data_IF_817048305232
#
_entry.id   IF_817048305232
#
_cell.length_a   1.000
_cell.length_b   1.000
_cell.length_c   1.000
_cell.angle_alpha   90.00
_cell.angle_beta   90.00
_cell.angle_gamma   90.00
#
_symmetry.space_group_name_H-M   'P 1'
#
loop_
_entity.id
_entity.type
_entity.pdbx_description
1 polymer ?
#
# COMPACT_ATOMS: atom_id res chain seq x y z
N UNK A 1 -12.28 -12.88 17.67
CA UNK A 1 -13.14 -12.25 16.18
C UNK A 1 -13.74 -10.91 17.83
N UNK A 2 -13.91 -9.64 17.03
CA UNK A 2 -14.77 -8.60 17.66
C UNK A 2 -15.82 -8.47 17.11
N UNK A 3 -16.64 -8.66 18.12
CA UNK A 3 -17.81 -8.69 18.46
C UNK A 3 -18.42 -7.56 17.37
N UNK A 4 -19.29 -7.46 16.53
CA UNK A 4 -20.01 -6.12 15.83
C UNK A 4 -21.02 -5.53 16.61
N UNK A 5 -20.68 -3.93 16.35
CA UNK A 5 -21.74 -3.04 17.55
C UNK A 5 -23.13 -3.34 17.70
N UNK A 6 -23.59 -3.25 18.89
CA UNK A 6 -25.47 -4.13 18.66
C UNK A 6 -26.05 -2.77 18.39
N UNK A 7 -25.45 -1.94 17.48
CA UNK A 7 -26.15 -0.99 16.92
C UNK A 7 -26.81 -1.37 15.27
N UNK A 8 -26.64 -2.63 15.14
CA UNK A 8 -26.81 -3.24 13.71
C UNK A 8 -28.89 -3.61 13.77
N UNK A 9 -29.20 -3.79 14.68
CA UNK A 9 -30.92 -4.29 14.56
C UNK A 9 -31.21 -3.27 14.04
N UNK A 10 -30.94 -2.03 13.74
CA UNK A 10 -32.27 -0.68 13.38
C UNK A 10 -31.17 -0.08 11.74
N UNK A 11 -29.92 -0.58 10.95
CA UNK A 11 -29.35 -0.19 10.20
C UNK A 11 -30.02 -0.61 9.00
N UNK A 12 -30.72 0.13 8.10
CA UNK A 12 -31.38 -0.02 6.66
C UNK A 12 -30.52 -1.54 5.77
N UNK A 13 -31.46 -1.93 5.09
CA UNK A 13 -30.51 -2.83 4.16
C UNK A 13 -29.56 -2.64 3.59
N UNK A 14 -29.80 -1.86 2.85
CA UNK A 14 -28.95 -0.70 1.52
C UNK A 14 -27.86 -0.45 2.50
N UNK A 15 -27.72 0.16 3.79
CA UNK A 15 -26.73 0.57 4.43
C UNK A 15 -25.58 -0.34 4.88
N UNK A 16 -25.82 -1.40 5.08
CA UNK A 16 -25.52 -2.61 5.49
C UNK A 16 -24.83 -3.46 4.43
N UNK A 17 -25.20 -3.66 3.11
CA UNK A 17 -24.94 -3.59 2.06
C UNK A 17 -23.76 -3.07 1.37
N UNK A 18 -23.65 -1.97 1.56
CA UNK A 18 -22.56 -0.84 1.36
C UNK A 18 -21.60 -1.02 2.17
N UNK A 19 -21.59 -1.38 3.99
CA UNK A 19 -20.68 -1.33 4.43
C UNK A 19 -19.93 -2.54 4.41
N UNK A 20 -20.56 -3.68 3.89
CA UNK A 20 -19.60 -4.80 3.58
C UNK A 20 -19.25 -4.49 2.34
N UNK A 21 -19.77 -4.46 1.55
CA UNK A 21 -19.08 -3.75 -0.26
C UNK A 21 -17.78 -3.08 0.21
N UNK A 22 -17.90 -2.27 0.89
CA UNK A 22 -16.40 -1.45 1.55
C UNK A 22 -15.69 -2.28 1.99
N UNK A 23 -16.13 -3.07 3.16
CA UNK A 23 -15.26 -4.07 3.97
C UNK A 23 -14.44 -5.32 2.68
N UNK A 24 -15.52 -5.49 2.11
CA UNK A 24 -14.46 -6.54 1.17
C UNK A 24 -13.77 -6.13 -0.15
N UNK A 25 -14.24 -4.71 -0.90
CA UNK A 25 -13.13 -4.03 -1.16
C UNK A 25 -11.81 -3.70 -0.64
N UNK A 26 -12.10 -3.00 0.32
CA UNK A 26 -10.98 -3.07 1.34
C UNK A 26 -10.18 -4.18 1.47
N UNK A 27 -10.33 -5.48 1.73
CA UNK A 27 -10.17 -7.02 1.57
C UNK A 27 -9.00 -7.30 0.83
N UNK A 28 -9.94 -7.21 -0.09
CA UNK A 28 -9.20 -7.48 -1.56
C UNK A 28 -8.04 -6.46 -2.36
N UNK A 29 -8.04 -5.31 -1.88
CA UNK A 29 -7.18 -4.43 -1.91
C UNK A 29 -6.14 -4.50 -1.30
N UNK A 30 -6.25 -4.79 0.07
CA UNK A 30 -4.89 -5.02 0.65
C UNK A 30 -4.35 -6.55 0.19
N UNK A 31 -5.25 -7.78 0.03
CA UNK A 31 -4.34 -8.82 -0.34
C UNK A 31 -3.70 -8.26 -1.57
N UNK A 32 -4.17 -8.11 -2.56
CA UNK A 32 -3.56 -7.49 -3.59
C UNK A 32 -2.26 -6.56 -3.14
N UNK A 33 -2.55 -5.69 -2.41
CA UNK A 33 -1.15 -5.01 -2.15
C UNK A 33 -0.09 -6.03 -1.32
N UNK A 34 -0.56 -6.73 -0.27
CA UNK A 34 0.70 -7.61 0.29
C UNK A 34 1.10 -8.28 -0.62
N UNK A 35 0.11 -9.28 -1.51
CA UNK A 35 1.09 -11.00 -2.52
C UNK A 35 1.73 -9.70 -3.27
N UNK A 36 1.53 -8.77 -3.88
CA UNK A 36 1.91 -7.65 -4.91
C UNK A 36 3.43 -7.67 -4.38
N UNK A 37 3.28 -7.11 -3.51
CA UNK A 37 4.88 -6.02 -2.70
C UNK A 37 5.51 -7.21 -1.89
N UNK A 38 4.84 -8.81 -1.96
CA UNK A 38 6.01 -9.55 -1.23
C UNK A 38 6.31 -10.10 -2.39
N UNK A 39 6.19 -10.76 -3.53
CA UNK A 39 6.71 -11.08 -4.54
C UNK A 39 7.57 -10.68 -5.34
N UNK A 40 7.31 -8.95 -5.29
CA UNK A 40 8.27 -7.75 -5.75
C UNK A 40 9.19 -7.92 -5.01
N UNK A 41 9.04 -7.68 -3.69
CA UNK A 41 10.43 -8.11 -2.57
C UNK A 41 10.70 -9.45 -2.80
N UNK A 42 10.30 -10.73 -2.63
CA UNK A 42 11.18 -12.02 -2.99
C UNK A 42 12.12 -11.89 -4.16
N UNK A 43 11.55 -11.01 -5.46
CA UNK A 43 11.83 -11.16 -6.09
C UNK A 43 13.42 -10.40 -6.29
N UNK A 44 13.30 -9.69 -5.51
CA UNK A 44 15.26 -8.40 -5.46
C UNK A 44 15.60 -9.59 -4.56
N UNK A 45 15.38 -10.32 -3.20
CA UNK A 45 16.61 -10.72 -2.33
C UNK A 45 16.99 -12.25 -2.98
N UNK A 46 15.98 -12.95 -3.65
CA UNK A 46 16.10 -14.34 -4.33
C UNK A 46 16.67 -13.83 -5.92
N UNK A 47 17.58 -14.75 -6.31
CA UNK A 47 18.52 -15.07 -7.78
C UNK A 47 17.00 -15.36 -8.67
N UNK A 48 15.95 -15.30 -8.11
CA UNK A 48 15.11 -16.43 -9.28
C UNK A 48 14.54 -15.04 -10.41
N UNK A 49 15.14 -14.13 -10.79
CA UNK A 49 15.06 -13.09 -11.58
C UNK A 49 16.14 -13.72 -12.58
N UNK A 50 15.66 -13.04 -14.02
CA UNK A 50 16.32 -12.80 -15.04
C UNK A 50 17.68 -12.13 -15.12
N UNK A 51 19.45 -12.09 -15.19
CA UNK A 51 19.99 -11.37 -15.61
C UNK A 51 19.68 -9.95 -15.86
N UNK A 52 19.02 -9.64 -16.72
CA UNK A 52 18.69 -8.51 -17.65
C UNK A 52 17.11 -7.89 -16.75
N UNK A 53 16.81 -8.56 -15.43
CA UNK A 53 15.86 -7.46 -14.35
C UNK A 53 17.20 -7.08 -13.25
N UNK A 54 17.96 -7.96 -13.13
CA UNK A 54 19.13 -6.94 -12.43
C UNK A 54 19.92 -5.80 -13.13
N UNK A 55 20.14 -6.08 -14.56
CA UNK A 55 20.60 -4.62 -14.95
C UNK A 55 19.37 -3.23 -15.31
N UNK A 56 18.76 -3.99 -15.00
CA UNK A 56 17.35 -2.72 -14.78
C UNK A 56 17.49 -2.26 -13.26
N UNK A 57 17.45 -3.00 -12.55
CA UNK A 57 17.84 -2.62 -11.21
C UNK A 57 19.31 -1.55 -10.99
N UNK A 58 20.43 -1.92 -11.68
CA UNK A 58 21.41 -1.10 -11.74
C UNK A 58 21.46 -0.27 -12.32
N UNK A 59 20.31 0.28 -13.36
CA UNK A 59 20.13 1.69 -13.94
C UNK A 59 18.88 2.47 -12.80
N UNK A 60 18.37 1.35 -11.99
CA UNK A 60 17.66 2.14 -11.17
C UNK A 60 18.24 2.49 -10.16
N UNK A 61 19.62 2.35 -9.40
CA UNK A 61 20.26 2.78 -8.62
C UNK A 61 21.32 3.82 -9.46
N UNK A 62 21.72 4.02 -10.57
CA UNK A 62 22.24 4.86 -11.34
C UNK A 62 21.73 6.16 -11.38
N UNK A 63 19.80 5.85 -11.39
CA UNK A 63 18.96 7.30 -11.30
C UNK A 63 18.73 7.41 -10.04
N UNK A 64 18.73 6.73 -9.01
CA UNK A 64 18.90 7.09 -7.52
C UNK A 64 19.96 7.93 -7.14
N UNK A 65 21.50 7.30 -7.44
CA UNK A 65 22.53 8.04 -7.28
C UNK A 65 22.46 9.43 -7.73
N UNK A 66 21.57 10.27 -8.81
CA UNK A 66 21.65 11.61 -8.79
C UNK A 66 20.90 12.40 -8.14
N UNK A 67 19.31 11.74 -7.36
CA UNK A 67 18.63 12.20 -6.40
C UNK A 67 19.37 12.38 -5.08
N UNK A 68 19.03 13.59 -4.46
CA UNK A 68 19.52 13.81 -3.13
C UNK A 68 19.64 12.76 -2.26
N UNK A 69 18.72 11.78 -2.01
CA UNK A 69 18.88 10.35 -1.10
C UNK A 69 19.88 9.23 -2.03
N UNK A 70 20.97 9.63 -3.00
CA UNK A 70 21.94 8.55 -3.21
C UNK A 70 23.12 8.74 -2.97
N UNK A 71 23.06 9.66 -1.40
CA UNK A 71 24.46 9.58 -1.31
C UNK A 71 24.91 8.43 0.02
N UNK A 72 24.38 7.23 -0.44
CA UNK A 72 24.84 6.03 0.43
C UNK A 72 25.61 5.28 -0.23
N UNK A 73 25.91 5.61 -1.62
CA UNK A 73 27.01 4.66 -2.14
C UNK A 73 26.83 3.48 -2.32
N UNK A 74 25.58 2.64 -2.01
CA UNK A 74 25.45 1.11 -2.31
C UNK A 74 25.86 0.14 -3.23
N UNK A 75 26.45 -0.94 -2.70
CA UNK A 75 26.45 -1.67 -3.71
C UNK A 75 25.01 -2.10 -4.26
N UNK A 76 25.03 -2.50 -5.70
CA UNK A 76 23.40 -2.49 -6.52
C UNK A 76 22.96 -3.56 -5.69
N UNK A 77 23.54 -4.87 -5.49
CA UNK A 77 23.51 -6.09 -4.49
C UNK A 77 22.84 -5.79 -2.96
N UNK A 78 23.59 -4.91 -2.58
CA UNK A 78 23.44 -4.55 -0.99
C UNK A 78 21.92 -3.99 -1.24
N UNK A 79 21.73 -2.87 -2.18
CA UNK A 79 20.52 -1.71 -2.29
C UNK A 79 19.22 -3.15 -2.44
N UNK A 80 19.36 -3.80 -3.90
CA UNK A 80 18.72 -4.55 -3.97
C UNK A 80 17.73 -5.48 -2.80
N UNK A 81 19.00 -5.91 -1.73
CA UNK A 81 18.59 -6.57 -1.01
C UNK A 81 17.90 -5.75 0.21
N UNK A 82 18.36 -4.65 0.80
CA UNK A 82 17.48 -3.28 1.27
C UNK A 82 16.17 -3.46 1.08
N UNK A 83 16.01 -3.46 -0.48
CA UNK A 83 14.81 -2.42 -0.87
C UNK A 83 13.88 -4.54 -1.15
N UNK A 84 13.94 -5.25 -1.43
CA UNK A 84 13.11 -6.10 -1.23
C UNK A 84 13.11 -6.72 0.48
N UNK A 85 14.03 -6.88 0.92
CA UNK A 85 13.70 -6.90 2.66
C UNK A 85 12.31 -5.87 3.23
N UNK A 86 12.73 -4.77 2.83
CA UNK A 86 12.02 -3.40 2.99
C UNK A 86 10.41 -3.74 2.70
N UNK A 87 10.60 -4.31 1.17
CA UNK A 87 8.87 -4.36 0.91
C UNK A 87 8.10 -5.58 1.27
N UNK A 88 9.22 -6.64 1.54
CA UNK A 88 8.65 -7.58 1.82
C UNK A 88 8.15 -7.31 3.68
N UNK A 89 8.61 -6.71 4.68
CA UNK A 89 8.72 -6.63 6.07
C UNK A 89 7.70 -5.38 5.79
N UNK A 90 7.41 -4.39 5.04
CA UNK A 90 6.39 -3.26 5.22
C UNK A 90 5.08 -3.77 4.37
N UNK A 91 4.93 -5.00 3.38
CA UNK A 91 4.19 -5.42 3.32
C UNK A 91 3.29 -6.29 4.15
N UNK A 92 4.32 -7.67 5.19
CA UNK A 92 3.45 -8.33 6.20
C UNK A 92 2.77 -6.89 7.21
N UNK A 93 3.71 -6.50 7.40
CA UNK A 93 3.48 -5.35 8.41
C UNK A 93 2.22 -4.31 8.47
N UNK A 94 1.27 -4.20 7.14
CA UNK A 94 0.17 -3.73 6.76
C UNK A 94 -0.67 -4.42 7.56
N UNK A 95 -0.75 -6.22 7.90
CA UNK A 95 -1.48 -6.97 8.38
C UNK A 95 -1.41 -6.83 10.02
N UNK A 96 -0.48 -6.34 10.41
CA UNK A 96 -0.66 -5.83 12.24
C UNK A 96 -1.91 -5.36 12.48
N UNK A 97 -2.14 -6.16 13.63
CA UNK A 97 -4.06 -5.97 14.14
C UNK A 97 -3.59 -4.12 14.54
N UNK A 98 -2.24 -4.27 14.80
CA UNK A 98 -2.29 -2.62 15.83
C UNK A 98 -2.71 -1.66 14.61
N UNK A 99 -3.49 -0.77 14.88
CA UNK A 99 -3.75 0.35 13.86
C UNK A 99 -2.36 0.91 13.77
N UNK A 100 -1.85 1.54 14.53
CA UNK A 100 -0.46 2.69 14.24
C UNK A 100 0.67 1.71 13.77
N UNK A 101 0.79 0.48 14.20
CA UNK A 101 1.86 -0.26 13.14
C UNK A 101 1.63 -0.61 11.87
N UNK A 102 0.45 -1.06 11.04
CA UNK A 102 -0.13 -0.48 9.92
C UNK A 102 -0.11 0.77 9.31
N UNK A 103 -0.57 1.34 10.16
CA UNK A 103 -0.36 3.21 9.05
C UNK A 103 0.77 3.37 8.77
N UNK A 104 1.80 3.21 9.94
CA UNK A 104 3.45 3.33 9.64
C UNK A 104 3.62 2.43 8.31
N UNK A 105 3.53 1.48 8.28
CA UNK A 105 3.72 0.72 7.09
C UNK A 105 2.80 1.30 5.88
N UNK A 106 2.08 1.50 6.11
CA UNK A 106 1.52 1.81 4.68
C UNK A 106 2.14 3.21 4.21
N UNK A 107 2.02 4.21 5.08
CA UNK A 107 3.17 5.22 4.56
C UNK A 107 4.72 5.26 4.35
N UNK A 108 5.87 3.69 4.77
CA UNK A 108 6.83 3.33 4.47
C UNK A 108 6.57 3.13 2.90
N UNK A 109 5.31 2.04 2.62
CA UNK A 109 5.30 1.46 1.53
C UNK A 109 5.09 2.63 0.65
N UNK A 110 4.86 3.72 0.54
CA UNK A 110 3.81 4.67 -0.07
C UNK A 110 5.24 5.62 -0.22
N UNK A 111 5.96 6.06 0.92
CA UNK A 111 7.76 6.32 0.54
C UNK A 111 8.34 5.45 -0.54
N UNK A 112 8.33 4.39 -0.50
CA UNK A 112 9.14 3.43 -1.37
C UNK A 112 8.27 3.30 -2.66
N UNK A 113 7.19 3.54 -2.58
CA UNK A 113 6.63 3.65 -4.11
C UNK A 113 6.96 4.33 -4.66
N UNK A 114 6.74 5.69 -4.44
CA UNK A 114 6.82 6.70 -4.67
C UNK A 114 8.23 6.88 -5.59
N UNK A 115 9.34 5.94 -4.41
CA UNK A 115 10.82 6.53 -5.12
C UNK A 115 10.95 5.51 -6.11
N UNK A 116 10.22 4.39 -6.34
CA UNK A 116 9.91 3.44 -7.23
C UNK A 116 9.69 4.09 -8.93
N UNK A 117 8.29 4.61 -8.42
CA UNK A 117 7.63 5.37 -9.31
C UNK A 117 8.50 6.69 -9.95
N UNK A 118 9.12 7.07 -9.45
CA UNK A 118 9.97 8.07 -9.97
C UNK A 118 11.24 7.88 -10.87
N UNK A 119 12.06 6.36 -10.15
CA UNK A 119 13.01 5.62 -10.81
C UNK A 119 12.32 5.01 -12.07
N UNK A 120 11.03 4.38 -12.45
CA UNK A 120 10.66 3.97 -13.36
C UNK A 120 10.28 5.00 -14.22
N UNK A 121 10.01 6.09 -14.17
CA UNK A 121 9.60 7.28 -14.90
C UNK A 121 11.03 7.82 -15.84
N UNK A 122 12.08 7.71 -14.85
CA UNK A 122 13.76 8.39 -14.96
C UNK A 122 14.28 7.03 -16.21
N UNK A 123 13.74 6.08 -15.94
CA UNK A 123 14.52 4.97 -16.30
C UNK A 123 13.87 4.40 -18.22
N UNK A 124 12.19 4.78 -17.80
CA UNK A 124 11.35 5.07 -19.29
C UNK A 124 11.45 3.62 -19.54
N UNK A 125 10.95 2.09 -18.66
CA UNK A 125 10.81 1.14 -18.81
C UNK A 125 9.33 0.78 -18.68
N UNK A 126 8.16 1.94 -19.03
CA UNK A 126 6.78 1.74 -18.97
C UNK A 126 6.16 1.19 -17.50
N UNK A 127 7.04 0.74 -16.54
CA UNK A 127 6.31 0.30 -15.39
C UNK A 127 6.17 1.72 -14.00
N UNK A 128 6.13 2.49 -14.61
CA UNK A 128 5.50 3.84 -14.38
C UNK A 128 4.51 3.55 -13.84
N UNK A 129 3.30 3.66 -15.12
CA UNK A 129 2.13 3.17 -14.07
C UNK A 129 1.90 1.95 -13.36
N UNK A 130 2.20 1.00 -13.73
CA UNK A 130 1.67 -0.34 -12.78
C UNK A 130 2.29 0.13 -11.36
N UNK A 131 3.45 1.36 -10.54
CA UNK A 131 4.12 1.69 -9.62
C UNK A 131 2.71 2.75 -9.26
N UNK A 132 2.57 3.93 -9.96
CA UNK A 132 1.24 4.33 -10.01
C UNK A 132 -0.23 3.67 -9.31
N UNK A 133 -0.68 2.90 -10.04
CA UNK A 133 -1.57 2.40 -9.45
C UNK A 133 -1.20 1.88 -8.03
N UNK A 134 -0.48 0.88 -7.93
CA UNK A 134 0.32 0.60 -6.36
C UNK A 134 0.41 1.51 -5.53
N UNK A 135 0.49 2.76 -5.77
CA UNK A 135 0.71 4.14 -4.77
C UNK A 135 -1.12 4.04 -4.75
N UNK A 136 -1.91 4.55 -5.37
CA UNK A 136 -2.95 4.70 -5.04
C UNK A 136 -4.14 3.74 -4.84
N UNK A 137 -3.48 2.60 -4.89
CA UNK A 137 -3.94 1.45 -4.00
C UNK A 137 -3.50 1.84 -2.41
N UNK A 138 -2.16 1.80 -1.91
CA UNK A 138 -1.64 2.46 -0.93
C UNK A 138 -2.45 3.40 -0.23
N UNK A 139 -2.66 5.02 -1.04
CA UNK A 139 -2.86 5.84 -0.33
C UNK A 139 -4.93 5.47 0.22
N UNK A 140 -5.03 4.71 -0.86
CA UNK A 140 -6.68 4.55 -0.80
C UNK A 140 -6.81 3.37 0.62
N UNK A 141 -5.71 2.82 0.59
CA UNK A 141 -5.89 1.97 2.17
C UNK A 141 -5.67 2.54 3.40
N UNK A 142 -4.68 3.49 3.28
CA UNK A 142 -4.38 4.52 4.17
C UNK A 142 -5.37 5.56 4.84
N UNK A 143 -5.89 5.76 3.71
CA UNK A 143 -7.30 6.20 4.04
C UNK A 143 -8.39 6.05 4.20
N UNK A 144 -8.86 4.73 3.76
CA UNK A 144 -10.00 4.16 3.88
C UNK A 144 -10.68 4.05 5.49
N UNK A 145 -9.77 4.29 6.31
CA UNK A 145 -10.81 4.34 7.74
C UNK A 145 -11.07 5.37 7.89
N UNK A 146 -10.61 6.66 7.67
CA UNK A 146 -10.58 8.03 7.61
C UNK A 146 -12.17 8.08 6.89
N UNK A 147 -12.08 8.05 5.80
CA UNK A 147 -13.55 7.81 4.66
C UNK A 147 -14.81 6.91 5.18
N UNK A 148 -14.55 6.31 6.16
CA UNK A 148 -15.50 4.75 6.97
C UNK A 148 -15.83 5.63 8.29
N UNK A 149 -15.09 6.77 8.89
CA UNK A 149 -15.52 6.99 9.64
C UNK A 149 -16.27 8.95 9.36
N UNK A 150 -15.75 9.22 8.43
CA UNK A 150 -16.57 10.34 7.94
C UNK A 150 -17.79 10.38 7.44
N UNK A 151 -18.12 9.22 6.84
CA UNK A 151 -19.26 8.33 6.52
C UNK A 151 -20.44 8.42 7.58
N UNK A 152 -19.62 7.19 8.33
CA UNK A 152 -20.63 7.45 9.86
C UNK A 152 -21.04 8.43 10.61
N UNK A 153 -19.96 9.50 10.89
CA UNK A 153 -20.42 10.57 11.03
C UNK A 153 -21.50 11.76 10.51
N UNK A 154 -21.11 11.34 9.00
CA UNK A 154 -21.90 12.07 8.25
C UNK A 154 -23.40 11.31 7.92
N UNK A 155 -23.90 10.12 8.37
CA UNK A 155 -24.94 9.19 8.36
C UNK A 155 -25.96 9.89 9.69
N UNK A 156 -24.55 10.03 10.83
CA UNK A 156 -25.57 9.74 12.01
C UNK A 156 -25.93 11.15 12.30
N UNK A 157 -26.05 12.41 11.78
CA UNK A 157 -25.67 13.82 11.31
C UNK A 157 -26.91 13.90 10.91
N UNK A 158 -27.30 13.59 9.47
CA UNK A 158 -28.49 13.46 8.39
C UNK A 158 -29.49 12.52 9.51
N UNK A 159 -29.72 11.63 10.38
CA UNK A 159 -30.34 10.89 10.96
C UNK A 159 -31.01 11.78 12.19
N UNK A 160 -30.30 12.55 12.79
CA UNK A 160 -30.75 13.82 13.88
C UNK A 160 -31.75 14.85 13.14
N UNK A 161 -30.81 15.37 12.12
CA UNK A 161 -31.79 16.39 11.36
C UNK A 161 -33.36 15.68 11.08
N UNK A 162 -33.44 14.37 10.55
CA UNK A 162 -34.60 14.00 10.22
C UNK A 162 -35.85 13.90 11.19
N UNK A 163 -34.98 13.50 12.31
CA UNK A 163 -35.64 13.20 13.33
C UNK A 163 -36.06 14.68 14.54
N UNK A 164 -35.92 15.89 13.75
CA UNK A 164 -36.47 16.94 14.07
C UNK A 164 -37.65 17.44 13.24
#
# INVERSE_FOLDING_TARGET
>A
AARPPSSAANTPPHVRTYVLMGYLVRSVAAAYLVCVTCLAGVNKVTDLISLKAHANFVRQLDAFAVHPYGFLGLDPKVFRMCVGCSEVTLALATLAPSRPHREWAYNLLGVLTNGLLVAHYHIKDGKETPALVMLMVIVYLRFYDFAAKFSRAYAAEIAKTKAR
#
